data_IF_260514641857
#
_entry.id   IF_260514641857
#
_cell.length_a   1.000
_cell.length_b   1.000
_cell.length_c   1.000
_cell.angle_alpha   90.00
_cell.angle_beta   90.00
_cell.angle_gamma   90.00
#
_symmetry.space_group_name_H-M   'P 1'
#
loop_
_entity.id
_entity.type
_entity.pdbx_description
1 polymer ?
#
# COMPACT_ATOMS: atom_id res chain seq x y z
N UNK A 1 -15.54 52.32 42.32
CA UNK A 1 -15.72 52.30 43.57
C UNK A 1 -16.74 51.09 43.90
N UNK A 2 -16.30 50.14 44.79
CA UNK A 2 -17.57 49.64 45.44
C UNK A 2 -18.47 48.96 45.87
N UNK A 3 -19.36 47.90 45.50
CA UNK A 3 -19.71 46.92 46.59
C UNK A 3 -20.97 47.02 47.30
N UNK A 4 -22.00 46.18 46.81
CA UNK A 4 -22.44 45.70 48.07
C UNK A 4 -23.37 46.50 48.64
N UNK A 5 -24.52 45.86 48.67
CA UNK A 5 -25.06 44.97 50.38
C UNK A 5 -26.21 44.55 49.93
N UNK A 6 -26.74 43.03 50.34
CA UNK A 6 -28.07 42.37 51.08
C UNK A 6 -28.15 42.76 52.19
N UNK A 7 -29.33 42.88 52.21
CA UNK A 7 -31.06 42.17 53.53
C UNK A 7 -31.93 41.69 53.14
N UNK A 8 -32.71 41.60 53.64
CA UNK A 8 -32.95 40.08 54.50
C UNK A 8 -34.44 40.00 54.71
N UNK A 9 -34.45 38.61 55.37
CA UNK A 9 -36.03 38.38 56.30
C UNK A 9 -37.12 37.94 55.26
N UNK A 10 -38.40 37.29 55.80
CA UNK A 10 -38.32 36.87 56.90
C UNK A 10 -38.71 35.18 56.43
N UNK A 11 -39.09 34.33 58.42
CA UNK A 11 -40.04 33.44 58.28
C UNK A 11 -39.96 32.05 57.80
N UNK A 12 -39.44 31.21 58.51
CA UNK A 12 -39.52 29.76 58.81
C UNK A 12 -40.77 29.39 59.19
N UNK A 13 -41.70 27.88 58.80
CA UNK A 13 -42.21 26.89 59.53
C UNK A 13 -41.85 25.87 59.11
N UNK A 14 -41.21 25.12 59.93
CA UNK A 14 -40.80 23.54 59.57
C UNK A 14 -42.88 22.89 59.84
N UNK A 15 -42.75 21.71 59.30
CA UNK A 15 -43.28 20.49 59.91
C UNK A 15 -43.76 19.64 58.79
N UNK A 16 -43.02 18.56 58.45
CA UNK A 16 -43.30 16.68 58.72
C UNK A 16 -43.48 16.16 57.70
N UNK A 17 -42.45 15.06 57.14
CA UNK A 17 -42.62 14.09 56.17
C UNK A 17 -43.65 13.05 56.82
N UNK A 18 -44.26 13.01 55.30
CA UNK A 18 -44.87 11.71 55.01
C UNK A 18 -44.46 11.35 53.38
N UNK A 19 -43.87 10.55 53.18
CA UNK A 19 -43.85 9.50 51.60
C UNK A 19 -44.48 7.72 51.85
N UNK A 20 -44.86 7.66 50.59
CA UNK A 20 -45.77 7.76 49.79
C UNK A 20 -46.94 6.70 49.33
N UNK A 21 -47.71 7.19 48.22
CA UNK A 21 -47.69 5.99 47.84
C UNK A 21 -47.15 5.66 45.88
N UNK A 22 -46.61 4.50 45.94
CA UNK A 22 -45.69 4.28 44.91
C UNK A 22 -46.56 4.79 43.54
N UNK A 23 -45.88 6.08 43.02
CA UNK A 23 -46.19 6.04 41.80
C UNK A 23 -45.37 5.20 40.57
N UNK A 24 -46.19 3.97 40.18
CA UNK A 24 -45.71 2.86 39.06
C UNK A 24 -44.57 3.82 38.13
N UNK A 25 -43.38 3.51 38.29
CA UNK A 25 -42.17 4.07 37.69
C UNK A 25 -42.50 3.82 35.71
N UNK A 26 -42.71 5.30 35.64
CA UNK A 26 -43.32 4.82 33.86
C UNK A 26 -42.10 4.22 33.63
N UNK A 27 -42.08 2.90 32.48
CA UNK A 27 -41.23 2.18 31.90
C UNK A 27 -40.41 3.47 31.22
N UNK A 28 -39.47 3.70 30.86
CA UNK A 28 -38.31 4.53 30.09
C UNK A 28 -37.62 3.45 29.16
N UNK A 29 -37.34 3.65 28.04
CA UNK A 29 -36.37 3.01 27.25
C UNK A 29 -35.30 4.26 26.64
N UNK A 30 -34.15 3.68 26.16
CA UNK A 30 -33.32 4.74 25.57
C UNK A 30 -33.32 4.72 24.20
N UNK A 31 -33.20 5.82 24.00
CA UNK A 31 -32.83 6.00 22.29
C UNK A 31 -31.35 5.43 21.84
N UNK A 32 -31.50 4.35 20.69
CA UNK A 32 -30.28 3.96 20.44
C UNK A 32 -29.02 4.87 19.48
N UNK A 33 -29.73 6.08 19.33
CA UNK A 33 -28.87 7.16 18.30
C UNK A 33 -28.46 8.08 19.40
N UNK A 34 -28.69 8.36 20.40
CA UNK A 34 -28.73 9.55 21.22
C UNK A 34 -28.20 9.41 22.30
N UNK A 35 -28.48 7.94 22.95
CA UNK A 35 -28.89 7.71 24.37
C UNK A 35 -29.40 8.41 25.84
N UNK A 36 -30.53 9.48 25.03
CA UNK A 36 -31.08 9.75 26.39
C UNK A 36 -32.30 8.88 26.13
N UNK A 37 -33.04 8.81 27.51
CA UNK A 37 -34.04 8.12 28.10
C UNK A 37 -35.08 9.11 27.76
N UNK A 38 -36.26 8.01 27.34
CA UNK A 38 -37.77 8.41 26.76
C UNK A 38 -38.70 7.38 27.68
N UNK A 39 -40.27 7.98 27.17
CA UNK A 39 -41.21 7.04 27.95
C UNK A 39 -41.53 5.67 27.20
N UNK A 40 -41.78 4.90 27.44
CA UNK A 40 -41.89 3.94 26.37
C UNK A 40 -43.14 4.51 25.22
N UNK A 41 -43.86 5.52 25.32
CA UNK A 41 -44.81 5.72 24.69
C UNK A 41 -44.00 6.96 23.44
N UNK A 42 -43.04 7.66 23.99
CA UNK A 42 -42.01 8.65 23.44
C UNK A 42 -41.11 8.43 22.69
N UNK A 43 -40.86 6.76 23.04
CA UNK A 43 -39.59 6.17 22.60
C UNK A 43 -39.69 5.97 20.92
N UNK A 44 -40.97 5.45 20.10
CA UNK A 44 -40.84 5.32 18.71
C UNK A 44 -40.70 6.65 17.95
N UNK A 45 -41.73 7.57 18.36
CA UNK A 45 -41.41 9.30 18.09
C UNK A 45 -39.87 9.91 17.84
N UNK A 46 -39.69 9.58 19.28
CA UNK A 46 -38.13 9.69 19.01
C UNK A 46 -37.23 8.84 18.32
N UNK A 47 -37.15 7.83 18.51
CA UNK A 47 -36.30 6.90 17.23
C UNK A 47 -36.34 7.40 15.73
N UNK A 48 -37.51 7.65 15.51
CA UNK A 48 -37.38 7.75 14.19
C UNK A 48 -37.12 9.17 13.35
N UNK A 49 -37.55 9.90 14.55
CA UNK A 49 -36.85 11.69 14.60
C UNK A 49 -35.20 11.77 14.63
N UNK A 50 -34.81 10.97 15.24
CA UNK A 50 -33.50 10.87 15.77
C UNK A 50 -32.71 10.15 14.64
N UNK A 51 -32.79 8.79 14.13
CA UNK A 51 -32.20 8.10 13.06
C UNK A 51 -32.25 9.27 11.63
N UNK A 52 -33.42 10.11 11.51
CA UNK A 52 -33.49 10.72 10.72
C UNK A 52 -32.38 11.78 10.53
N UNK A 53 -32.53 12.72 11.56
CA UNK A 53 -31.21 13.50 11.57
C UNK A 53 -30.09 13.11 11.79
N UNK A 54 -29.69 11.85 12.42
CA UNK A 54 -28.38 10.98 12.36
C UNK A 54 -28.35 10.75 11.07
N UNK A 55 -29.03 10.08 10.36
CA UNK A 55 -28.78 10.10 8.86
C UNK A 55 -28.38 11.88 8.00
N UNK A 56 -29.08 12.43 8.29
CA UNK A 56 -28.59 14.39 7.70
C UNK A 56 -27.48 14.36 8.41
N UNK A 57 -27.12 14.45 9.72
CA UNK A 57 -25.90 14.79 10.05
C UNK A 57 -24.89 14.02 9.46
N UNK A 58 -24.81 12.60 8.99
CA UNK A 58 -24.18 12.11 8.52
C UNK A 58 -24.08 12.44 6.98
N UNK A 59 -24.81 12.89 6.61
CA UNK A 59 -24.85 13.10 5.13
C UNK A 59 -24.73 14.43 4.91
N UNK A 60 -24.39 15.47 5.59
CA UNK A 60 -24.19 16.94 5.88
C UNK A 60 -22.18 16.63 6.25
N UNK A 61 -21.68 16.01 7.52
CA UNK A 61 -20.55 15.69 7.46
C UNK A 61 -19.93 15.10 6.68
N UNK A 62 -20.36 14.32 5.47
CA UNK A 62 -19.99 14.03 3.98
C UNK A 62 -20.16 15.04 2.97
N UNK A 63 -20.73 16.24 3.33
CA UNK A 63 -20.86 17.47 1.78
C UNK A 63 -19.14 18.14 2.70
N UNK A 64 -18.53 17.92 2.10
CA UNK A 64 -17.10 18.86 2.18
C UNK A 64 -18.06 20.11 1.64
N UNK A 65 -17.74 21.23 3.24
CA UNK A 65 -18.14 22.44 2.99
C UNK A 65 -17.23 23.33 1.78
N UNK A 66 -17.46 23.32 0.97
CA UNK A 66 -16.95 23.96 -0.03
C UNK A 66 -16.55 25.25 0.14
N UNK A 67 -15.91 26.08 0.66
CA UNK A 67 -15.68 27.32 0.83
C UNK A 67 -15.31 28.15 -0.55
N UNK A 68 -16.53 29.26 -0.82
CA UNK A 68 -16.63 29.25 -2.43
C UNK A 68 -15.69 30.69 -1.89
N UNK A 69 -14.44 31.17 -2.05
CA UNK A 69 -13.47 32.21 -2.22
C UNK A 69 -14.24 33.30 -3.00
N UNK A 70 -14.74 34.32 -3.04
CA UNK A 70 -14.80 35.38 -4.22
C UNK A 70 -13.55 35.84 -5.13
N UNK A 71 -13.13 35.15 -6.18
CA UNK A 71 -11.92 36.41 -6.74
C UNK A 71 -12.46 37.30 -6.79
N UNK A 72 -12.21 38.56 -6.65
CA UNK A 72 -12.91 39.58 -7.33
C UNK A 72 -11.62 40.70 -8.14
N UNK A 73 -10.51 39.86 -8.68
CA UNK A 73 -9.57 39.97 -9.54
C UNK A 73 -9.06 38.69 -9.81
N UNK A 74 -9.35 38.49 -11.14
CA UNK A 74 -8.24 37.17 -11.56
C UNK A 74 -6.86 37.59 -11.57
N UNK A 75 -6.69 38.28 -12.56
CA UNK A 75 -5.12 38.87 -12.22
C UNK A 75 -4.22 38.26 -10.78
N UNK A 76 -4.87 39.10 -9.98
CA UNK A 76 -4.42 38.94 -8.76
C UNK A 76 -4.15 37.70 -8.37
N UNK A 77 -5.68 37.01 -8.77
CA UNK A 77 -5.51 35.49 -8.12
C UNK A 77 -4.89 34.39 -8.44
N UNK A 78 -4.56 34.48 -9.89
CA UNK A 78 -3.47 33.85 -10.53
C UNK A 78 -2.04 34.21 -10.30
N UNK A 79 -2.10 35.25 -9.62
CA UNK A 79 -0.66 35.82 -9.08
C UNK A 79 -0.50 35.08 -8.12
N UNK A 80 -1.54 35.25 -6.90
CA UNK A 80 -1.35 34.76 -5.61
C UNK A 80 -1.18 33.06 -5.81
N UNK A 81 -2.04 32.05 -6.87
CA UNK A 81 -1.72 30.67 -7.32
C UNK A 81 -0.18 30.58 -7.59
N UNK A 82 0.63 31.83 -8.25
CA UNK A 82 1.76 31.12 -8.77
C UNK A 82 3.21 31.15 -7.68
N UNK A 83 2.67 32.02 -6.44
CA UNK A 83 3.50 31.73 -5.13
C UNK A 83 3.41 30.71 -4.88
N UNK A 84 2.18 29.99 -4.70
CA UNK A 84 2.00 28.84 -3.98
C UNK A 84 2.87 27.06 -4.51
N UNK A 85 3.19 26.51 -3.35
CA UNK A 85 3.70 25.35 -3.86
C UNK A 85 2.36 24.40 -4.01
N UNK A 86 3.39 22.99 -4.35
CA UNK A 86 2.03 22.04 -5.34
C UNK A 86 1.28 21.52 -3.91
N UNK A 87 1.88 21.40 -2.47
CA UNK A 87 1.19 20.96 -1.20
C UNK A 87 -0.02 21.86 -1.03
N UNK A 88 0.65 23.23 -0.86
CA UNK A 88 -0.59 24.41 -0.47
C UNK A 88 -1.79 24.32 -1.51
N UNK A 89 -1.71 24.43 -3.33
CA UNK A 89 -1.86 24.56 -4.14
C UNK A 89 -3.11 22.82 -4.32
N UNK A 90 -2.56 22.25 -3.58
CA UNK A 90 -3.29 20.65 -3.03
C UNK A 90 -4.34 20.44 -2.29
N UNK A 91 -4.00 21.38 -1.09
CA UNK A 91 -4.87 21.60 -0.44
C UNK A 91 -5.67 22.48 -0.16
N UNK A 92 -5.27 23.68 -1.32
CA UNK A 92 -6.55 24.41 -1.87
C UNK A 92 -7.74 23.96 -2.30
N UNK A 93 -6.99 23.05 -3.03
CA UNK A 93 -7.80 22.50 -4.19
C UNK A 93 -8.99 21.12 -3.59
N UNK A 94 -8.35 20.69 -2.45
CA UNK A 94 -9.31 19.84 -1.25
C UNK A 94 -10.50 20.77 -0.51
N UNK A 95 -10.25 21.69 0.12
CA UNK A 95 -10.74 22.85 0.38
C UNK A 95 -11.96 23.32 -0.84
N UNK A 96 -11.49 24.36 -1.76
CA UNK A 96 -12.36 24.71 -2.57
C UNK A 96 -13.13 24.23 -3.39
N UNK A 97 -12.80 22.79 -3.90
CA UNK A 97 -13.15 21.88 -4.83
C UNK A 97 -12.96 22.41 -5.95
N UNK A 98 -12.15 23.53 -6.52
CA UNK A 98 -11.65 24.20 -7.69
C UNK A 98 -9.72 23.18 -8.28
N UNK A 99 -10.24 23.35 -9.07
CA UNK A 99 -9.24 22.24 -10.15
C UNK A 99 -8.39 23.68 -10.76
N UNK A 100 -6.84 23.67 -10.01
CA UNK A 100 -5.86 24.38 -10.41
C UNK A 100 -4.75 23.40 -11.34
N UNK A 101 -4.82 24.45 -12.48
CA UNK A 101 -3.98 23.78 -13.57
C UNK A 101 -2.30 23.60 -13.17
N UNK A 102 -1.65 23.97 -12.20
CA UNK A 102 -0.15 23.60 -11.72
C UNK A 102 -0.10 22.82 -10.31
N UNK A 103 -2.05 22.59 -10.05
CA UNK A 103 -1.60 21.19 -9.09
C UNK A 103 -1.64 20.04 -9.53
N UNK A 104 -0.56 19.54 -9.02
CA UNK A 104 -0.32 17.78 -9.44
C UNK A 104 -0.07 16.96 -7.91
N UNK A 105 -1.74 16.83 -7.92
CA UNK A 105 -2.37 16.30 -6.09
C UNK A 105 -1.47 14.52 -5.72
N UNK A 106 -1.50 14.03 -6.78
CA UNK A 106 -0.23 12.74 -6.61
C UNK A 106 0.59 13.08 -6.17
N UNK A 107 1.59 13.82 -6.26
CA UNK A 107 2.84 14.23 -6.00
C UNK A 107 2.73 14.29 -4.57
N UNK A 108 1.91 15.12 -3.86
CA UNK A 108 1.60 15.06 -2.31
C UNK A 108 2.37 14.14 -1.70
N UNK A 109 1.84 12.51 -2.19
CA UNK A 109 2.32 11.50 -0.98
C UNK A 109 3.84 11.28 -1.08
N UNK A 110 4.50 11.70 -2.21
CA UNK A 110 5.73 11.54 -2.43
C UNK A 110 6.63 12.96 -1.43
N UNK A 111 5.91 13.78 -1.25
CA UNK A 111 6.35 15.19 -0.54
C UNK A 111 6.35 14.56 1.40
N UNK A 112 7.47 15.23 2.15
CA UNK A 112 7.18 15.39 3.54
C UNK A 112 5.92 16.13 3.53
N UNK A 113 5.33 15.87 5.29
CA UNK A 113 4.43 16.49 5.82
C UNK A 113 4.97 18.19 6.09
N UNK A 114 6.05 18.33 5.69
CA UNK A 114 6.38 20.01 6.67
C UNK A 114 5.94 20.75 5.44
N UNK A 115 4.72 20.54 4.97
CA UNK A 115 3.59 20.99 3.97
C UNK A 115 5.05 22.39 2.80
N UNK A 116 6.12 22.05 2.84
CA UNK A 116 6.74 22.29 1.47
C UNK A 116 6.98 21.25 0.24
N UNK A 117 7.44 21.17 -0.41
CA UNK A 117 7.61 20.67 -2.28
C UNK A 117 8.82 19.66 -1.80
N UNK A 118 9.37 19.19 -0.46
CA UNK A 118 10.34 18.63 -0.29
C UNK A 118 10.18 16.82 -0.41
N UNK A 119 10.83 16.10 -0.86
CA UNK A 119 10.70 14.79 -0.85
C UNK A 119 10.98 14.13 0.09
N UNK A 120 10.32 13.28 0.56
CA UNK A 120 10.16 12.28 1.88
C UNK A 120 11.32 11.14 1.74
N UNK A 121 12.11 11.40 2.18
CA UNK A 121 13.28 10.71 2.27
C UNK A 121 13.90 9.17 3.08
N UNK A 122 14.17 10.23 4.19
CA UNK A 122 14.29 9.24 5.51
C UNK A 122 13.21 9.36 6.15
N UNK A 123 13.13 8.04 6.98
CA UNK A 123 11.75 8.38 7.84
C UNK A 123 10.18 8.70 7.85
N UNK A 124 9.88 8.70 6.31
CA UNK A 124 9.03 9.72 5.56
C UNK A 124 9.35 11.43 5.68
N UNK A 125 10.64 11.81 6.49
CA UNK A 125 10.47 13.39 6.29
C UNK A 125 12.21 13.50 5.20
N UNK A 126 11.76 14.75 4.78
CA UNK A 126 12.95 15.47 4.10
C UNK A 126 13.99 15.17 5.18
N UNK A 127 15.33 15.69 4.86
CA UNK A 127 16.07 16.34 5.21
C UNK A 127 16.29 16.63 6.60
N UNK A 128 15.39 18.59 6.29
CA UNK A 128 15.63 19.79 6.94
C UNK A 128 15.01 18.98 8.22
N UNK A 129 13.52 18.33 8.11
CA UNK A 129 12.88 17.63 9.33
C UNK A 129 13.08 16.83 9.82
N UNK A 130 14.01 15.93 9.33
CA UNK A 130 15.40 15.01 9.75
C UNK A 130 16.17 15.05 10.93
N UNK A 131 16.79 16.56 10.75
CA UNK A 131 17.86 17.30 11.12
C UNK A 131 17.02 17.57 12.59
N UNK A 132 15.80 18.78 12.38
CA UNK A 132 15.35 19.21 13.51
C UNK A 132 14.75 18.26 14.55
N UNK A 133 14.76 17.05 14.23
CA UNK A 133 13.63 16.60 15.32
C UNK A 133 15.07 15.74 16.49
N UNK A 134 16.25 16.51 16.56
CA UNK A 134 16.58 16.38 18.14
C UNK A 134 17.13 14.96 18.57
N UNK A 135 17.28 14.23 17.65
CA UNK A 135 18.66 13.04 17.97
C UNK A 135 19.67 13.39 17.13
N UNK A 136 20.57 13.98 17.82
CA UNK A 136 22.13 14.31 17.36
C UNK A 136 22.61 13.35 16.67
N UNK A 137 23.08 13.69 15.82
CA UNK A 137 23.33 12.53 14.66
C UNK A 137 23.09 11.30 14.45
N UNK A 138 21.51 11.55 13.88
CA UNK A 138 21.44 9.88 12.78
C UNK A 138 22.08 10.40 11.54
N UNK A 139 23.36 9.41 11.48
CA UNK A 139 24.18 9.90 10.57
C UNK A 139 23.93 10.45 9.51
N UNK A 140 24.91 11.74 8.89
CA UNK A 140 24.33 12.23 7.78
C UNK A 140 25.05 11.53 6.73
N UNK A 141 25.19 10.26 7.01
CA UNK A 141 25.49 9.36 6.08
C UNK A 141 24.53 8.21 6.01
N UNK A 142 23.67 7.62 4.76
CA UNK A 142 22.98 6.52 4.73
C UNK A 142 23.67 5.62 3.56
N UNK A 143 23.09 4.55 3.91
CA UNK A 143 23.95 3.00 2.82
C UNK A 143 23.03 3.20 1.40
N UNK A 144 24.01 2.35 0.87
CA UNK A 144 24.28 2.57 -0.82
C UNK A 144 22.31 2.40 -1.06
N UNK A 145 22.10 1.48 -0.49
CA UNK A 145 20.83 0.51 -0.58
C UNK A 145 19.85 1.68 -0.04
N UNK A 146 19.86 2.41 0.61
CA UNK A 146 18.97 3.40 1.15
C UNK A 146 18.94 4.68 -0.17
N UNK A 147 19.93 5.15 -0.70
CA UNK A 147 20.70 5.70 -1.70
C UNK A 147 19.55 5.69 -2.52
N UNK A 148 19.61 4.50 -3.00
CA UNK A 148 18.78 3.92 -3.88
C UNK A 148 17.26 4.02 -3.87
N UNK A 149 16.77 3.17 -3.01
CA UNK A 149 15.49 3.55 -2.93
C UNK A 149 14.66 4.73 -2.57
N UNK A 150 15.20 5.41 -1.16
CA UNK A 150 15.53 6.68 -0.89
C UNK A 150 15.23 7.87 -1.90
N UNK A 151 16.40 8.30 -2.03
CA UNK A 151 16.57 9.25 -3.28
C UNK A 151 17.06 9.29 -4.48
N UNK A 152 16.83 7.90 -5.47
CA UNK A 152 16.04 7.31 -6.72
C UNK A 152 17.36 7.47 -7.23
N UNK A 153 18.47 7.10 -6.84
CA UNK A 153 19.86 7.43 -7.61
C UNK A 153 19.46 5.89 -8.02
N UNK A 154 20.79 5.69 -9.38
CA UNK A 154 20.67 4.12 -10.04
C UNK A 154 22.35 4.04 -10.05
N UNK A 155 23.46 2.84 -9.75
CA UNK A 155 24.23 2.59 -9.67
C UNK A 155 25.58 3.42 -10.10
N UNK A 156 24.71 3.77 -11.83
CA UNK A 156 25.66 4.67 -12.28
C UNK A 156 25.64 6.44 -11.78
N UNK A 157 24.77 6.76 -11.04
CA UNK A 157 24.47 8.17 -10.41
C UNK A 157 25.49 7.70 -9.14
N UNK A 158 25.71 6.76 -8.70
CA UNK A 158 26.15 6.59 -7.12
C UNK A 158 27.80 6.85 -7.66
N UNK A 159 28.37 6.49 -8.88
CA UNK A 159 29.97 6.23 -9.55
C UNK A 159 30.06 7.68 -9.62
N UNK A 160 29.42 8.65 -9.93
CA UNK A 160 29.50 9.93 -9.76
C UNK A 160 30.31 10.53 -8.99
N UNK A 161 29.27 10.17 -7.83
CA UNK A 161 29.62 11.40 -6.18
C UNK A 161 31.07 10.50 -5.67
N UNK A 162 31.64 11.59 -5.70
CA UNK A 162 32.96 11.32 -4.83
C UNK A 162 32.97 11.14 -3.54
N UNK A 163 32.20 11.87 -2.61
CA UNK A 163 31.94 11.91 -1.19
C UNK A 163 31.69 10.66 -0.47
N UNK A 164 31.76 9.10 -0.41
CA UNK A 164 30.85 7.87 0.22
C UNK A 164 32.23 7.56 1.15
N UNK A 165 32.04 7.36 2.73
CA UNK A 165 32.84 6.61 2.74
C UNK A 165 32.36 4.70 3.13
N UNK A 166 33.23 4.07 1.85
CA UNK A 166 33.31 3.04 1.70
C UNK A 166 31.31 2.76 0.89
N UNK A 167 30.50 2.00 1.82
CA UNK A 167 28.90 1.87 1.05
C UNK A 167 28.33 2.81 1.80
N UNK A 168 28.64 4.24 2.37
CA UNK A 168 27.88 4.99 2.76
C UNK A 168 28.20 6.42 2.50
N UNK A 169 27.03 7.20 1.93
CA UNK A 169 26.80 8.31 1.21
C UNK A 169 26.05 9.54 2.43
N UNK A 170 26.96 10.72 1.96
CA UNK A 170 26.45 11.77 2.71
C UNK A 170 25.24 12.30 2.03
N UNK A 171 24.23 12.63 3.54
CA UNK A 171 22.61 13.16 2.92
C UNK A 171 22.84 14.68 1.50
N UNK A 172 23.44 15.71 2.16
CA UNK A 172 23.35 17.26 2.02
C UNK A 172 23.69 16.44 0.56
N UNK A 173 24.93 15.92 0.15
CA UNK A 173 25.17 15.23 -1.06
C UNK A 173 24.62 15.11 -2.16
N UNK A 174 23.94 13.78 -1.14
CA UNK A 174 22.65 13.45 -2.01
C UNK A 174 21.85 14.42 -2.72
N UNK A 175 20.94 14.90 -1.72
CA UNK A 175 20.16 15.77 -2.19
C UNK A 175 21.03 16.73 -2.77
N UNK A 176 21.74 17.47 -2.68
CA UNK A 176 22.26 18.67 -3.92
C UNK A 176 22.27 18.28 -5.12
N UNK A 177 23.08 16.61 -5.48
CA UNK A 177 23.09 16.16 -6.53
C UNK A 177 21.77 15.60 -7.00
N UNK A 178 20.45 15.36 -6.13
CA UNK A 178 19.31 15.18 -6.84
C UNK A 178 18.50 16.62 -7.29
N UNK A 179 19.12 17.74 -6.33
CA UNK A 179 18.23 19.10 -7.03
C UNK A 179 19.05 19.29 -8.49
N UNK A 180 20.24 19.06 -8.35
CA UNK A 180 21.53 19.49 -9.98
C UNK A 180 20.58 18.50 -10.47
N UNK A 181 20.53 17.53 -10.72
CA UNK A 181 19.95 16.75 -11.32
C UNK A 181 18.76 16.84 -12.72
N UNK A 182 17.39 17.49 -10.98
CA UNK A 182 16.34 17.65 -11.45
C UNK A 182 15.48 18.64 -11.91
N UNK A 183 17.04 19.70 -11.55
CA UNK A 183 16.45 21.20 -11.36
C UNK A 183 16.19 21.87 -10.17
N UNK A 184 15.22 20.70 -9.09
CA UNK A 184 14.43 21.78 -8.27
C UNK A 184 14.02 20.85 -7.28
N UNK A 185 13.71 20.49 -6.30
CA UNK A 185 13.09 19.82 -5.31
C UNK A 185 11.71 19.12 -5.95
N UNK A 186 10.72 20.19 -6.63
CA UNK A 186 9.46 19.12 -7.01
C UNK A 186 10.35 18.45 -8.12
N UNK A 187 10.65 18.80 -8.85
CA UNK A 187 11.57 18.33 -9.72
C UNK A 187 12.21 16.85 -9.65
N UNK A 188 12.66 16.48 -8.50
CA UNK A 188 13.20 14.96 -7.62
C UNK A 188 12.03 14.60 -7.42
N UNK A 189 10.55 15.40 -6.63
CA UNK A 189 10.00 14.75 -6.39
C UNK A 189 9.04 14.30 -7.86
N UNK A 190 8.76 14.51 -8.99
CA UNK A 190 8.32 14.15 -10.07
C UNK A 190 9.11 12.78 -10.61
N UNK A 191 10.31 13.13 -10.44
CA UNK A 191 11.31 11.61 -10.72
C UNK A 191 10.80 10.68 -10.07
N UNK A 192 10.80 10.62 -8.53
CA UNK A 192 10.30 9.93 -7.82
C UNK A 192 9.07 9.49 -8.01
N UNK A 193 8.16 9.98 -8.70
CA UNK A 193 7.03 9.46 -8.60
C UNK A 193 7.12 8.64 -9.99
N UNK A 194 7.84 8.99 -11.29
CA UNK A 194 7.68 8.37 -12.19
C UNK A 194 8.49 7.07 -12.11
N UNK A 195 9.35 7.03 -11.45
CA UNK A 195 10.25 5.91 -11.07
C UNK A 195 9.84 4.83 -10.78
N UNK A 196 8.87 4.84 -9.45
CA UNK A 196 8.07 4.30 -8.45
C UNK A 196 6.63 3.68 -9.36
N UNK A 197 5.96 4.52 -10.19
CA UNK A 197 5.03 3.85 -11.17
C UNK A 197 5.93 3.14 -12.28
N UNK A 198 7.12 3.44 -12.69
CA UNK A 198 7.29 2.60 -13.70
C UNK A 198 7.89 1.11 -13.10
N UNK A 199 8.30 1.11 -12.16
CA UNK A 199 8.47 -0.22 -11.19
C UNK A 199 7.19 -1.26 -10.74
N UNK A 200 5.89 -0.08 -10.67
CA UNK A 200 4.79 -0.93 -9.99
C UNK A 200 4.60 -1.45 -11.36
N UNK A 201 4.58 -0.68 -12.63
CA UNK A 201 4.28 -1.54 -13.88
C UNK A 201 4.84 -2.42 -14.29
N UNK A 202 6.61 -2.56 -14.22
CA UNK A 202 6.95 -3.47 -14.34
C UNK A 202 6.85 -5.46 -14.05
N UNK A 203 6.73 -4.39 -12.39
CA UNK A 203 6.22 -5.53 -11.34
C UNK A 203 4.73 -6.58 -11.75
N UNK A 204 4.26 -5.45 -12.16
CA UNK A 204 2.92 -5.92 -12.18
C UNK A 204 2.45 -6.47 -13.88
N UNK A 205 3.61 -6.49 -14.70
CA UNK A 205 3.63 -7.17 -15.92
C UNK A 205 4.36 -8.56 -15.75
N UNK A 206 5.43 -8.80 -14.61
CA UNK A 206 6.05 -9.62 -14.64
C UNK A 206 5.06 -10.86 -13.88
N UNK A 207 4.12 -10.17 -12.88
CA UNK A 207 3.08 -11.23 -12.21
C UNK A 207 2.27 -11.50 -12.82
N UNK A 208 1.82 -10.98 -14.27
CA UNK A 208 0.92 -11.02 -15.18
C UNK A 208 1.32 -12.42 -15.99
N UNK A 209 2.65 -12.46 -15.75
CA UNK A 209 3.74 -13.14 -17.50
C UNK A 209 3.48 -14.37 -16.33
N UNK A 210 3.70 -14.57 -15.20
CA UNK A 210 4.11 -15.34 -14.17
C UNK A 210 2.71 -16.46 -13.78
N UNK A 211 1.47 -15.03 -13.61
CA UNK A 211 0.11 -15.90 -13.85
C UNK A 211 0.05 -16.68 -15.20
N UNK A 212 -0.16 -15.86 -16.01
CA UNK A 212 0.00 -16.33 -17.23
C UNK A 212 0.37 -17.75 -17.75
N UNK A 213 2.05 -17.74 -17.33
CA UNK A 213 2.82 -19.34 -17.48
C UNK A 213 2.17 -20.30 -16.67
N UNK A 214 1.70 -19.48 -15.88
CA UNK A 214 1.23 -20.67 -14.43
C UNK A 214 -0.35 -21.43 -14.58
N UNK A 215 -0.98 -20.61 -15.53
CA UNK A 215 -2.17 -20.85 -16.40
C UNK A 215 -1.50 -22.06 -17.43
N UNK A 216 -1.11 -21.71 -18.11
CA UNK A 216 -0.38 -22.19 -19.06
C UNK A 216 0.28 -23.53 -19.24
N UNK A 217 0.85 -23.98 -17.97
CA UNK A 217 1.48 -25.45 -17.18
C UNK A 217 0.49 -25.89 -17.05
N UNK A 218 -0.72 -25.55 -16.25
CA UNK A 218 -1.62 -26.03 -15.58
C UNK A 218 -2.78 -26.68 -16.90
N UNK A 219 -2.47 -25.90 -18.21
CA UNK A 219 -3.32 -26.31 -19.31
C UNK A 219 -2.88 -27.84 -20.06
N UNK A 220 -1.35 -27.83 -19.63
CA UNK A 220 -0.77 -29.07 -20.36
C UNK A 220 -1.07 -30.41 -19.81
N UNK A 221 -0.44 -31.50 -19.82
CA UNK A 221 -0.60 -32.91 -19.01
C UNK A 221 -0.85 -32.71 -17.68
N UNK A 222 -1.34 -33.50 -16.69
CA UNK A 222 -1.57 -33.63 -15.39
C UNK A 222 -0.54 -33.98 -15.00
N UNK A 223 0.17 -33.11 -13.86
CA UNK A 223 1.52 -33.61 -12.93
C UNK A 223 2.59 -32.84 -13.63
N UNK A 224 2.59 -32.41 -15.12
CA UNK A 224 3.42 -32.18 -16.15
C UNK A 224 4.34 -30.44 -15.09
N UNK A 225 3.49 -29.78 -14.60
CA UNK A 225 3.98 -28.87 -13.73
C UNK A 225 4.26 -28.77 -12.45
N UNK A 226 3.61 -29.61 -12.02
CA UNK A 226 4.71 -30.30 -10.85
C UNK A 226 6.04 -30.62 -10.68
N UNK A 227 6.04 -31.77 -12.05
CA UNK A 227 7.34 -32.08 -12.46
C UNK A 227 8.36 -31.14 -12.62
N UNK A 228 8.29 -30.43 -13.29
CA UNK A 228 8.97 -29.35 -13.99
C UNK A 228 9.43 -28.49 -12.63
N UNK A 229 8.74 -28.12 -11.82
CA UNK A 229 9.34 -27.34 -10.64
C UNK A 229 10.17 -28.68 -9.75
N UNK A 230 9.93 -29.96 -9.63
CA UNK A 230 10.86 -30.30 -8.43
C UNK A 230 12.24 -30.35 -9.51
N UNK A 231 12.35 -30.67 -10.53
CA UNK A 231 13.41 -30.77 -11.24
C UNK A 231 14.39 -29.56 -11.09
N UNK A 232 13.78 -28.02 -10.83
CA UNK A 232 14.23 -27.26 -11.17
C UNK A 232 14.32 -26.55 -12.62
N UNK A 233 13.13 -26.59 -13.37
CA UNK A 233 13.57 -26.27 -14.54
C UNK A 233 13.41 -25.08 -15.11
N UNK A 234 14.10 -24.40 -16.05
CA UNK A 234 13.84 -22.76 -15.97
C UNK A 234 13.24 -22.74 -17.28
N UNK A 235 11.76 -22.14 -17.06
CA UNK A 235 10.77 -21.74 -18.36
C UNK A 235 11.17 -21.20 -19.52
N UNK A 236 10.76 -22.35 -20.62
CA UNK A 236 11.16 -21.47 -21.70
C UNK A 236 10.48 -20.98 -22.80
N UNK A 237 10.26 -21.03 -23.69
CA UNK A 237 9.03 -20.47 -24.77
C UNK A 237 8.09 -21.70 -24.62
N UNK A 238 6.64 -21.66 -25.20
CA UNK A 238 5.52 -22.23 -24.90
C UNK A 238 5.74 -23.73 -25.93
N UNK A 239 6.26 -23.52 -27.14
CA UNK A 239 6.50 -24.38 -28.32
C UNK A 239 7.12 -25.72 -27.30
N UNK A 240 8.43 -25.26 -26.87
CA UNK A 240 9.20 -26.16 -26.11
C UNK A 240 8.20 -27.10 -24.59
N UNK A 241 7.94 -26.05 -24.43
CA UNK A 241 7.13 -26.63 -23.39
C UNK A 241 6.10 -28.03 -23.74
N UNK A 242 5.34 -27.19 -24.63
CA UNK A 242 4.40 -28.83 -25.28
C UNK A 242 5.05 -29.62 -25.68
N UNK A 243 6.05 -29.77 -26.56
CA UNK A 243 6.79 -30.73 -26.48
C UNK A 243 7.24 -31.67 -25.74
N UNK A 244 7.80 -30.71 -24.59
CA UNK A 244 8.14 -31.63 -23.64
C UNK A 244 6.94 -32.05 -22.59
N UNK A 245 5.77 -31.48 -22.41
CA UNK A 245 4.68 -31.73 -22.12
C UNK A 245 4.10 -33.43 -22.76
N UNK A 246 4.18 -33.40 -24.23
CA UNK A 246 4.02 -35.05 -25.36
C UNK A 246 5.29 -35.89 -24.66
N UNK A 247 6.34 -35.20 -24.26
CA UNK A 247 7.44 -36.73 -23.76
C UNK A 247 7.22 -36.51 -22.48
N UNK A 248 6.93 -35.64 -21.72
CA UNK A 248 6.42 -36.70 -20.53
C UNK A 248 5.04 -37.41 -20.64
N UNK A 249 4.15 -37.27 -21.23
CA UNK A 249 2.40 -37.98 -21.30
C UNK A 249 3.77 -40.00 -21.30
N UNK A 250 3.86 -39.16 -23.26
CA UNK A 250 5.24 -40.83 -23.42
C UNK A 250 6.03 -41.54 -22.46
N UNK A 251 6.73 -40.95 -21.93
CA UNK A 251 7.71 -41.68 -20.94
C UNK A 251 7.02 -42.42 -19.90
N UNK A 252 5.78 -41.72 -19.20
CA UNK A 252 5.08 -41.53 -17.89
C UNK A 252 4.57 -42.93 -18.20
N UNK A 253 3.45 -42.79 -19.44
CA UNK A 253 2.84 -44.18 -20.03
C UNK A 253 3.62 -45.32 -19.61
N UNK A 254 5.04 -45.28 -20.61
CA UNK A 254 5.66 -46.40 -20.86
C UNK A 254 6.31 -46.88 -19.41
N UNK A 255 6.68 -45.90 -18.14
CA UNK A 255 7.33 -46.34 -17.10
C UNK A 255 5.95 -46.90 -16.10
N UNK A 256 4.58 -46.72 -16.12
CA UNK A 256 3.17 -46.93 -15.70
C UNK A 256 2.72 -48.80 -16.33
N UNK A 257 2.99 -48.54 -17.42
CA UNK A 257 2.75 -49.96 -18.16
C UNK A 257 3.73 -50.96 -17.44
N UNK A 258 5.41 -50.95 -16.50
CA UNK A 258 6.16 -51.65 -16.16
C UNK A 258 6.04 -51.76 -14.92
N UNK A 259 4.81 -50.49 -14.03
CA UNK A 259 4.70 -50.56 -12.91
C UNK A 259 6.02 -49.75 -11.96
N UNK A 260 5.88 -48.69 -12.81
CA UNK A 260 7.78 -47.59 -12.29
C UNK A 260 6.96 -46.59 -12.52
N UNK A 261 7.31 -45.61 -11.54
CA UNK A 261 7.41 -44.26 -11.03
C UNK A 261 7.83 -43.16 -12.13
N UNK A 262 7.79 -42.19 -12.02
CA UNK A 262 8.80 -41.40 -12.83
C UNK A 262 9.32 -40.57 -11.39
N UNK A 263 10.44 -40.75 -11.62
CA UNK A 263 11.18 -39.68 -10.51
C UNK A 263 11.48 -38.32 -10.92
N UNK A 264 11.68 -37.98 -10.19
CA UNK A 264 12.49 -36.24 -10.26
C UNK A 264 13.39 -36.00 -9.77
N UNK A 265 14.63 -36.85 -9.55
CA UNK A 265 15.79 -36.63 -9.12
C UNK A 265 16.98 -37.83 -10.25
N UNK A 266 16.08 -38.57 -11.59
CA UNK A 266 16.63 -38.91 -12.53
C UNK A 266 16.75 -37.82 -13.72
N UNK A 267 18.49 -37.67 -13.95
CA UNK A 267 18.57 -36.85 -14.47
C UNK A 267 18.38 -37.03 -16.15
N UNK A 268 18.38 -38.61 -16.43
CA UNK A 268 18.07 -39.27 -18.04
C UNK A 268 16.64 -39.15 -17.77
N UNK A 269 15.57 -38.92 -16.95
CA UNK A 269 14.12 -38.82 -16.98
C UNK A 269 14.09 -37.58 -17.52
N UNK A 270 14.53 -36.91 -16.94
CA UNK A 270 14.30 -34.92 -16.67
C UNK A 270 14.96 -34.37 -18.25
N UNK A 271 15.84 -35.00 -18.80
CA UNK A 271 16.86 -34.41 -19.96
C UNK A 271 15.71 -35.22 -21.15
N UNK A 272 15.31 -36.33 -21.55
CA UNK A 272 14.21 -36.55 -22.23
C UNK A 272 13.21 -36.16 -22.51
N UNK A 273 12.51 -35.48 -21.02
CA UNK A 273 11.58 -35.09 -21.35
C UNK A 273 11.76 -33.27 -21.55
N UNK A 274 12.67 -32.88 -20.90
CA UNK A 274 13.22 -31.23 -21.43
C UNK A 274 13.65 -31.01 -22.88
N UNK A 275 14.66 -31.82 -23.16
CA UNK A 275 15.87 -31.71 -24.31
C UNK A 275 15.41 -33.05 -25.21
N UNK A 276 14.67 -34.08 -25.03
CA UNK A 276 14.70 -35.18 -26.23
C UNK A 276 15.61 -35.53 -26.59
N UNK A 277 16.59 -35.65 -25.62
CA UNK A 277 17.96 -36.64 -25.62
C UNK A 277 17.60 -38.23 -24.87
N UNK A 278 18.07 -38.55 -25.90
CA UNK A 278 18.21 -40.25 -25.49
C UNK A 278 16.98 -40.93 -26.22
N UNK A 279 16.93 -42.50 -26.15
CA UNK A 279 15.51 -43.36 -27.13
C UNK A 279 14.58 -43.64 -25.78
N UNK A 280 13.39 -43.18 -25.50
CA UNK A 280 12.62 -43.82 -24.94
C UNK A 280 12.81 -44.66 -24.07
N UNK A 281 12.98 -45.92 -24.76
CA UNK A 281 13.25 -47.32 -24.22
C UNK A 281 14.51 -47.73 -23.96
N UNK A 282 15.66 -46.87 -23.80
CA UNK A 282 16.62 -46.77 -23.02
C UNK A 282 16.98 -46.23 -21.91
N UNK A 283 15.86 -45.65 -21.99
CA UNK A 283 15.76 -44.05 -20.65
C UNK A 283 14.53 -45.07 -19.46
N UNK A 284 13.84 -46.16 -20.51
CA UNK A 284 13.36 -46.62 -19.09
C UNK A 284 13.67 -47.69 -18.72
N UNK A 285 14.71 -48.88 -19.50
CA UNK A 285 15.72 -49.94 -19.13
C UNK A 285 16.60 -49.71 -18.02
N UNK A 286 17.29 -48.31 -17.92
CA UNK A 286 17.76 -47.78 -17.22
C UNK A 286 17.01 -47.06 -15.62
N UNK A 287 15.83 -46.83 -15.99
CA UNK A 287 15.23 -46.21 -14.38
C UNK A 287 14.35 -47.47 -13.61
N UNK A 288 14.34 -48.86 -14.30
CA UNK A 288 13.67 -50.07 -14.07
C UNK A 288 14.93 -50.68 -13.04
N UNK A 289 16.23 -50.48 -13.93
CA UNK A 289 17.24 -51.09 -13.39
C UNK A 289 17.64 -50.36 -12.35
N UNK A 290 17.63 -48.79 -11.81
CA UNK A 290 17.99 -47.98 -10.65
C UNK A 290 16.07 -48.32 -9.41
N UNK A 291 15.52 -48.52 -9.99
CA UNK A 291 13.78 -48.59 -9.03
C UNK A 291 13.97 -49.91 -8.36
N UNK A 292 14.47 -51.48 -9.20
CA UNK A 292 14.82 -52.74 -9.09
C UNK A 292 15.87 -52.32 -7.61
N UNK A 293 17.18 -51.40 -8.09
CA UNK A 293 18.40 -51.92 -6.89
C UNK A 293 18.23 -51.10 -5.95
N UNK A 294 16.78 -50.15 -5.88
CA UNK A 294 16.63 -49.76 -4.59
C UNK A 294 15.51 -50.27 -3.57
N UNK A 295 15.19 -51.34 -3.98
CA UNK A 295 13.43 -52.28 -3.66
C UNK A 295 14.46 -53.43 -3.06
N UNK A 296 16.16 -54.04 -3.44
CA UNK A 296 16.75 -54.47 -2.92
C UNK A 296 18.09 -54.36 -2.00
N UNK A 297 18.01 -53.09 -1.23
CA UNK A 297 18.42 -52.26 0.14
C UNK A 297 16.86 -52.25 0.77
#
# INVERSE_FOLDING_TARGET
MTKHKRNENAATKDRKIETPPAKVAKSTSVCEYCRKEFTTRGIPLHQTKCSKKQAHDKAEAKKTRSYKFCIVNEAIHEEILSFLNNQALTKMQMITGDHYQQCEPVLARYCCKCEDDNPAVLGGLCQQCNTTLGYSRRSTWVEKQVAKDKYGLREKDLREIRNSLGQYYDCDILEMYMIEKCGSKMGWVRYLAKRDMSKRKALATRRKNQEDMDAFLKSLAPGFAPYLWAIGFKKTDEELLMESSQRFIELKSRLEERGLHLPASSTLCSDYITTGVGKIEDVVRETETIQSSRNLN
#
